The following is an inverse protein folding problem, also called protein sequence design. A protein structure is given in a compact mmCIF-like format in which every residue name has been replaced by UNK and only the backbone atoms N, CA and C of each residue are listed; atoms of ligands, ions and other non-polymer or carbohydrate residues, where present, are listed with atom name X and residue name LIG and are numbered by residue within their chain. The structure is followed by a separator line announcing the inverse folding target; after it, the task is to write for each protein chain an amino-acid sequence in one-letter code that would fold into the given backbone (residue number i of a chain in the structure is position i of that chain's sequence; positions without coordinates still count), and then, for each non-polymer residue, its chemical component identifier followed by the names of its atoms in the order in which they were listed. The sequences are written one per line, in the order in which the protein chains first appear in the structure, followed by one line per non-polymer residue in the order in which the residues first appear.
data_IF_375979745557
#
_entry.id   IF_375979745557
#
_cell.length_a   1.000
_cell.length_b   1.000
_cell.length_c   1.000
_cell.angle_alpha   90.00
_cell.angle_beta   90.00
_cell.angle_gamma   90.00
#
_symmetry.space_group_name_H-M   'P 1'
#
loop_
_entity.id
_entity.type
_entity.pdbx_description
1 polymer ?
#
# COMPACT_ATOMS: atom_id res chain seq x y z
N UNK A 1 -14.36 13.23 21.48
CA UNK A 1 -13.23 13.69 21.26
C UNK A 1 -11.91 12.75 21.71
N UNK A 2 -11.83 11.51 22.31
CA UNK A 2 -10.85 10.54 22.46
C UNK A 2 -11.64 9.76 21.10
N UNK A 3 -12.34 9.52 20.74
CA UNK A 3 -12.75 8.60 19.68
C UNK A 3 -11.81 9.35 18.43
N UNK A 4 -11.62 10.88 17.92
CA UNK A 4 -11.52 11.31 17.26
C UNK A 4 -9.40 10.97 17.49
N UNK A 5 -9.29 10.88 18.54
CA UNK A 5 -7.67 10.96 18.93
C UNK A 5 -7.26 9.18 18.48
N UNK A 6 -8.37 8.44 18.95
CA UNK A 6 -8.18 6.85 18.46
C UNK A 6 -8.04 6.67 17.36
N UNK A 7 -8.69 7.41 15.97
CA UNK A 7 -8.97 6.78 14.80
C UNK A 7 -7.91 7.41 13.89
N UNK A 8 -7.17 8.36 14.49
CA UNK A 8 -6.04 9.54 13.62
C UNK A 8 -5.38 8.10 13.04
N UNK A 9 -4.32 7.29 14.40
CA UNK A 9 -3.23 6.05 13.56
C UNK A 9 -3.72 5.14 12.69
N UNK A 10 -5.49 5.19 12.99
CA UNK A 10 -5.61 4.20 11.74
C UNK A 10 -6.35 4.70 10.24
N UNK A 11 -6.59 6.02 10.32
CA UNK A 11 -6.84 6.63 9.44
C UNK A 11 -5.56 6.92 8.18
N UNK A 12 -4.16 6.82 9.15
CA UNK A 12 -3.01 7.62 8.90
C UNK A 12 -2.46 6.12 8.05
N UNK A 13 -3.25 4.45 8.88
CA UNK A 13 -2.32 3.44 8.34
C UNK A 13 -3.35 3.19 6.88
N UNK A 14 -4.68 3.09 6.70
CA UNK A 14 -5.41 3.00 5.67
C UNK A 14 -5.05 4.26 4.36
N UNK A 15 -4.66 5.26 4.77
CA UNK A 15 -4.34 6.45 3.61
C UNK A 15 -3.22 5.79 3.26
N UNK A 16 -2.19 5.51 4.19
CA UNK A 16 -0.54 5.09 3.57
C UNK A 16 -0.68 3.43 3.19
N UNK A 17 -2.15 2.41 2.58
CA UNK A 17 -1.94 1.22 1.98
C UNK A 17 -2.40 1.99 1.00
N UNK A 18 -3.78 2.81 0.54
CA UNK A 18 -4.70 3.37 -0.89
C UNK A 18 -3.66 3.97 -1.12
N UNK A 19 -2.40 4.25 -0.53
CA UNK A 19 -1.41 4.90 -1.14
C UNK A 19 -0.44 4.25 -2.04
N UNK A 20 -0.36 3.48 -1.66
CA UNK A 20 0.65 2.10 -1.95
C UNK A 20 0.16 1.66 -3.02
N UNK A 21 -1.06 0.80 -2.82
CA UNK A 21 -2.26 0.29 -3.83
C UNK A 21 -1.93 1.04 -4.66
N UNK A 22 -2.53 2.49 -4.86
CA UNK A 22 -2.34 3.10 -5.77
C UNK A 22 -1.41 3.41 -7.11
N UNK A 23 0.29 3.12 -6.33
CA UNK A 23 1.15 3.14 -6.80
C UNK A 23 0.77 2.22 -7.54
N UNK A 24 0.99 1.15 -7.04
CA UNK A 24 1.52 -0.25 -7.47
C UNK A 24 0.07 -1.03 -8.74
N UNK A 25 -0.76 -0.43 -8.80
CA UNK A 25 -2.26 -0.41 -9.62
C UNK A 25 -1.86 0.53 -10.71
N UNK A 26 -0.79 1.57 -10.74
CA UNK A 26 -1.21 3.05 -11.71
C UNK A 26 -0.79 1.60 -13.23
N UNK A 27 -1.68 2.40 -13.89
CA UNK A 27 -1.68 1.41 -15.46
C UNK A 27 0.13 2.09 -16.15
N UNK A 28 0.53 3.01 -15.56
CA UNK A 28 1.97 3.55 -16.17
C UNK A 28 3.44 2.74 -15.55
N UNK A 29 2.86 1.68 -14.34
CA UNK A 29 3.52 1.70 -13.61
C UNK A 29 3.37 -0.23 -13.05
N UNK A 30 3.11 -1.05 -14.19
CA UNK A 30 3.24 -2.37 -14.28
C UNK A 30 4.26 -3.03 -14.42
N UNK A 31 4.96 -2.65 -12.91
CA UNK A 31 6.41 -3.30 -12.73
C UNK A 31 6.58 -3.41 -11.22
N UNK A 32 7.44 -4.14 -10.84
CA UNK A 32 7.54 -4.58 -9.55
C UNK A 32 8.40 -3.20 -8.85
N UNK A 33 7.90 -2.47 -7.49
CA UNK A 33 8.41 -1.07 -7.10
C UNK A 33 9.37 -2.01 -6.13
N UNK A 34 10.53 -1.06 -5.45
CA UNK A 34 11.33 -1.39 -4.57
C UNK A 34 10.47 -0.77 -3.13
N UNK A 35 10.89 -1.48 -2.11
CA UNK A 35 10.49 -0.19 -1.52
C UNK A 35 10.92 0.51 -1.27
N UNK A 36 11.78 0.70 -0.99
CA UNK A 36 12.97 1.98 -1.38
C UNK A 36 12.34 2.96 -2.24
N UNK A 37 11.96 2.87 -3.17
CA UNK A 37 10.92 3.54 -4.22
C UNK A 37 9.49 4.40 -3.62
N UNK A 38 9.05 3.48 -3.11
CA UNK A 38 8.06 3.28 -2.37
C UNK A 38 8.26 4.38 -1.16
N UNK A 39 8.72 4.31 0.23
CA UNK A 39 9.56 4.98 0.87
C UNK A 39 9.66 6.64 0.21
N UNK A 40 10.20 6.66 -1.02
CA UNK A 40 10.62 8.06 -1.60
C UNK A 40 9.61 8.51 -2.33
N UNK A 41 8.56 7.96 -2.87
CA UNK A 41 7.30 8.67 -3.61
C UNK A 41 6.35 9.06 -2.19
N UNK A 42 6.39 8.33 -1.26
CA UNK A 42 5.50 8.73 -0.18
C UNK A 42 6.01 9.88 0.96
N UNK A 43 7.58 9.62 1.09
CA UNK A 43 8.64 10.38 1.76
C UNK A 43 8.49 10.43 3.26
N UNK A 44 8.08 8.91 3.59
CA UNK A 44 7.99 8.47 4.65
C UNK A 44 8.43 6.84 5.19
N UNK A 45 9.23 6.41 5.71
CA UNK A 45 9.84 5.19 6.18
C UNK A 45 9.15 4.19 6.66
N UNK A 46 8.85 4.38 7.87
CA UNK A 46 8.06 3.69 8.88
C UNK A 46 6.76 3.29 8.77
N UNK A 47 6.06 4.21 8.19
CA UNK A 47 4.56 3.93 7.68
C UNK A 47 4.38 3.13 6.59
N UNK A 48 5.07 3.30 5.34
CA UNK A 48 5.66 2.61 4.31
C UNK A 48 6.08 1.02 4.51
N UNK A 49 6.57 1.19 5.58
CA UNK A 49 6.94 -0.81 5.65
C UNK A 49 5.73 -1.51 6.74
N UNK A 50 4.91 -0.58 7.44
CA UNK A 50 3.92 -0.87 8.13
C UNK A 50 3.17 -1.24 7.55
N UNK A 51 2.81 -0.08 6.30
CA UNK A 51 1.56 -0.62 5.31
C UNK A 51 2.19 -1.49 4.39
N UNK A 52 3.32 -1.80 3.89
CA UNK A 52 3.50 -2.86 2.86
C UNK A 52 3.49 -4.29 3.81
N UNK A 53 3.49 -4.64 4.96
CA UNK A 53 3.26 -5.75 5.94
C UNK A 53 2.20 -5.97 5.90
N UNK A 54 1.45 -4.78 5.86
CA UNK A 54 -0.35 -5.37 6.45
C UNK A 54 -1.05 -5.57 5.09
N UNK A 55 -0.64 -5.22 4.13
CA UNK A 55 -1.30 -5.28 2.25
C UNK A 55 -0.82 -6.79 1.98
N UNK A 56 0.59 -7.27 2.47
CA UNK A 56 0.84 -8.22 2.33
C UNK A 56 0.16 -9.40 2.73
N UNK A 57 -0.22 -9.02 4.23
CA UNK A 57 -1.00 -9.60 5.00
C UNK A 57 -2.11 -10.15 4.61
N UNK A 58 -2.69 -8.97 4.48
CA UNK A 58 -4.02 -8.59 3.31
C UNK A 58 -4.47 -9.71 2.23
N UNK A 59 -3.02 -10.49 1.95
CA UNK A 59 -2.72 -11.14 0.59
C UNK A 59 -2.94 -9.80 -1.13
N UNK A 60 -3.18 -8.68 -0.85
CA UNK A 60 -2.98 -7.65 -2.03
C UNK A 60 -1.75 -7.37 -2.48
N UNK A 61 -0.80 -7.69 -1.71
CA UNK A 61 0.55 -7.64 -2.80
C UNK A 61 1.42 -8.72 -2.60
N UNK A 62 2.19 -9.01 -3.34
CA UNK A 62 3.35 -10.07 -3.31
C UNK A 62 4.55 -9.18 -2.88
N UNK A 63 5.35 -10.07 -1.76
CA UNK A 63 7.00 -9.82 -1.66
C UNK A 63 8.36 -10.80 -2.36
N UNK A 64 8.95 -10.10 -2.78
CA UNK A 64 10.12 -10.76 -3.77
C UNK A 64 11.08 -9.70 -3.16
N UNK A 65 12.19 -10.51 -1.97
CA UNK A 65 13.09 -9.62 -1.96
C UNK A 65 12.48 -8.46 -1.29
N UNK A 66 13.40 -7.31 -1.88
CA UNK A 66 13.09 -5.94 -1.78
C UNK A 66 11.46 -5.52 -2.58
N UNK A 67 11.42 -6.35 -3.48
CA UNK A 67 10.58 -5.68 -4.66
C UNK A 67 9.03 -6.27 -4.10
N UNK A 68 7.93 -5.57 -4.43
CA UNK A 68 7.02 -5.41 -3.99
C UNK A 68 5.80 -4.99 -5.66
N UNK A 69 4.79 -5.79 -5.47
CA UNK A 69 3.66 -6.01 -6.38
C UNK A 69 2.44 -6.35 -6.32
N UNK A 70 1.32 -5.88 -6.94
CA UNK A 70 0.05 -5.74 -6.77
C UNK A 70 -0.32 -7.58 -6.87
N UNK A 71 -1.05 -8.09 -6.05
CA UNK A 71 -1.52 -9.63 -6.45
C UNK A 71 -3.22 -9.56 -7.70
N UNK A 72 -3.33 -10.43 -8.35
CA UNK A 72 -4.10 -10.35 -8.96
C UNK A 72 -5.61 -10.13 -8.43
N UNK A 73 -5.52 -10.67 -7.24
CA UNK A 73 -6.77 -9.90 -6.11
C UNK A 73 -7.11 -8.97 -5.95
N UNK A 74 -5.93 -7.81 -5.72
CA UNK A 74 -6.03 -6.32 -5.64
C UNK A 74 -6.36 -5.44 -7.24
N UNK A 75 -5.72 -6.46 -8.49
CA UNK A 75 -6.24 -6.05 -9.46
C UNK A 75 -7.73 -5.96 -9.87
N UNK A 76 -8.01 -7.05 -9.59
CA UNK A 76 -9.47 -7.67 -9.48
C UNK A 76 -9.98 -6.41 -8.55
N UNK A 77 -10.32 -6.37 -7.61
CA UNK A 77 -10.65 -5.40 -6.72
C UNK A 77 -10.43 -3.87 -7.48
N UNK A 78 -9.44 -3.44 -8.04
CA UNK A 78 -9.86 -2.47 -8.62
C UNK A 78 -10.77 -2.59 -9.49
N UNK A 79 -10.77 -3.04 -10.27
CA UNK A 79 -11.56 -3.09 -11.81
C UNK A 79 -12.98 -3.32 -10.92
N UNK A 80 -13.58 -3.53 -9.98
CA UNK A 80 -14.56 -3.86 -9.12
C UNK A 80 -15.00 -2.80 -9.01
N UNK A 81 -14.50 -2.06 -7.96
CA UNK A 81 -14.54 -0.77 -7.44
C UNK A 81 -14.93 0.19 -8.35
N UNK A 82 -15.89 0.33 -9.13
CA UNK A 82 -16.30 1.55 -9.91
C UNK A 82 -17.42 2.21 -9.29
#
# INVERSE_FOLDING_TARGET
MQDEISRMPVDDEERAEKGILSLLLAPDSQRPWSIAELERERGEHLGTVDAVASLHAAGLIHRCGEFVFATRAAVRMDDLSL
#
